data_IF_988210337255
#
_entry.id   IF_988210337255
#
_cell.length_a   1.000
_cell.length_b   1.000
_cell.length_c   1.000
_cell.angle_alpha   90.00
_cell.angle_beta   90.00
_cell.angle_gamma   90.00
#
_symmetry.space_group_name_H-M   'P 1'
#
loop_
_entity.id
_entity.type
_entity.pdbx_description
1 polymer ?
#
# COMPACT_ATOMS: atom_id res chain seq x y z
N UNK A 1 -0.34 34.98 14.71
CA UNK A 1 -0.12 34.04 14.89
C UNK A 1 0.51 33.08 14.06
N UNK A 2 2.33 33.35 14.74
CA UNK A 2 3.24 32.77 13.98
C UNK A 2 2.92 30.98 14.00
N UNK A 3 2.93 30.67 13.04
CA UNK A 3 3.73 28.77 12.57
C UNK A 3 4.78 28.90 13.26
N UNK A 4 4.82 28.14 14.40
CA UNK A 4 6.20 27.66 14.98
C UNK A 4 6.82 26.43 14.55
N UNK A 5 7.51 26.70 13.93
CA UNK A 5 8.76 25.84 12.97
C UNK A 5 9.21 24.76 14.20
N UNK A 6 8.73 23.36 13.93
CA UNK A 6 8.66 22.30 14.50
C UNK A 6 10.27 21.74 14.54
N UNK A 7 11.37 22.29 15.56
CA UNK A 7 13.03 21.75 15.15
C UNK A 7 12.89 20.04 15.40
N UNK A 8 13.26 19.74 14.69
CA UNK A 8 13.40 18.30 14.40
C UNK A 8 14.42 18.07 15.48
N UNK A 9 14.55 17.44 16.65
CA UNK A 9 15.51 17.02 17.50
C UNK A 9 16.76 16.22 17.10
N UNK A 10 17.94 16.78 16.76
CA UNK A 10 18.86 15.29 16.37
C UNK A 10 19.27 14.83 17.26
N UNK A 11 18.40 13.88 17.00
CA UNK A 11 18.36 12.88 18.45
C UNK A 11 19.15 11.61 18.05
N UNK A 12 20.11 11.89 18.82
CA UNK A 12 21.03 10.85 18.58
C UNK A 12 21.02 9.32 19.18
N UNK A 13 21.32 8.51 19.05
CA UNK A 13 21.31 6.85 19.22
C UNK A 13 21.33 6.81 20.45
N UNK A 14 20.34 6.51 20.82
CA UNK A 14 20.05 5.56 22.75
C UNK A 14 20.97 4.50 23.02
N UNK A 15 21.28 4.54 24.25
CA UNK A 15 21.51 3.07 24.91
C UNK A 15 20.49 2.60 25.68
N UNK A 16 20.53 1.79 25.69
CA UNK A 16 19.29 0.95 26.11
C UNK A 16 19.66 1.08 28.20
N UNK A 17 19.14 1.35 28.74
CA UNK A 17 19.30 1.91 30.30
C UNK A 17 19.66 0.44 31.07
N UNK A 18 19.16 -0.47 30.79
CA UNK A 18 18.99 -2.13 30.94
C UNK A 18 20.64 -2.66 30.67
N UNK A 19 21.00 -2.81 29.29
CA UNK A 19 21.86 -3.45 28.91
C UNK A 19 23.28 -2.40 28.36
N UNK A 20 22.75 -1.14 27.89
CA UNK A 20 23.67 0.06 27.67
C UNK A 20 24.06 -0.07 26.19
N UNK A 21 23.05 -0.72 25.55
CA UNK A 21 23.70 -1.79 24.06
C UNK A 21 22.72 -0.48 23.26
N UNK A 22 23.01 0.19 21.83
CA UNK A 22 22.50 0.77 21.15
C UNK A 22 21.09 0.23 20.50
N UNK A 23 20.01 1.48 20.97
CA UNK A 23 18.13 1.07 20.73
C UNK A 23 18.49 1.44 19.32
N UNK A 24 17.30 0.70 18.46
CA UNK A 24 16.86 0.56 16.87
C UNK A 24 15.41 1.48 16.98
N UNK A 25 16.00 2.50 16.15
CA UNK A 25 15.05 3.27 16.09
C UNK A 25 14.06 2.87 14.84
N UNK A 26 12.36 2.82 15.40
CA UNK A 26 11.86 2.23 14.47
C UNK A 26 10.25 2.92 14.36
N UNK A 27 9.49 2.85 13.60
CA UNK A 27 8.40 3.72 13.19
C UNK A 27 7.18 2.85 13.78
N UNK A 28 6.60 3.12 14.75
CA UNK A 28 5.57 2.49 15.33
C UNK A 28 4.45 2.43 14.28
N UNK A 29 3.70 0.98 14.63
CA UNK A 29 2.56 0.93 13.14
C UNK A 29 2.95 1.39 11.56
N UNK A 30 3.79 0.70 11.38
CA UNK A 30 4.52 1.62 10.31
C UNK A 30 4.58 2.61 9.27
N UNK A 31 3.40 3.46 9.84
CA UNK A 31 3.02 4.43 8.93
C UNK A 31 2.01 5.47 10.29
N UNK A 32 2.81 5.08 11.21
CA UNK A 32 2.20 6.27 12.34
C UNK A 32 3.08 7.60 12.09
N UNK A 33 4.13 7.36 11.57
CA UNK A 33 5.20 8.59 11.74
C UNK A 33 5.86 8.94 13.40
N UNK A 34 5.42 8.14 14.56
CA UNK A 34 5.78 8.00 15.27
C UNK A 34 7.70 6.92 15.98
N UNK A 35 8.15 7.59 16.15
CA UNK A 35 9.59 6.83 16.29
C UNK A 35 9.98 6.22 17.66
N UNK A 36 9.88 5.36 17.95
CA UNK A 36 10.23 4.73 18.85
C UNK A 36 11.62 4.08 19.26
N UNK A 37 12.07 4.04 20.08
CA UNK A 37 13.57 3.32 20.36
C UNK A 37 13.35 2.07 21.19
N UNK A 38 14.05 1.36 20.19
CA UNK A 38 13.66 -0.27 20.61
C UNK A 38 14.89 -0.78 21.05
N UNK A 39 15.30 -1.94 21.92
CA UNK A 39 16.53 -2.89 22.61
C UNK A 39 15.83 -4.16 22.08
N UNK A 40 16.79 -4.78 21.60
CA UNK A 40 16.72 -6.04 21.15
C UNK A 40 16.49 -7.28 22.28
N UNK A 41 16.38 -6.80 23.22
CA UNK A 41 16.99 -7.43 24.72
C UNK A 41 15.77 -7.11 25.63
N UNK A 42 15.59 -5.78 25.93
CA UNK A 42 14.11 -5.41 27.03
C UNK A 42 12.98 -4.84 26.28
N UNK A 43 12.85 -4.41 25.28
CA UNK A 43 11.52 -4.12 24.60
C UNK A 43 12.00 -2.68 24.01
N UNK A 44 10.45 -1.63 24.40
CA UNK A 44 10.76 -0.68 23.76
C UNK A 44 10.41 0.31 24.99
N UNK A 45 11.43 1.23 24.30
CA UNK A 45 11.75 3.01 25.40
C UNK A 45 10.54 4.11 24.56
N UNK A 46 10.25 4.90 25.37
CA UNK A 46 9.44 6.28 25.09
C UNK A 46 10.40 6.96 25.44
N UNK A 47 9.92 8.51 24.79
CA UNK A 47 9.98 9.45 25.46
C UNK A 47 9.24 10.27 25.89
N UNK A 48 9.51 11.05 26.78
CA UNK A 48 8.15 12.06 27.40
C UNK A 48 6.65 12.04 26.76
N UNK A 49 7.11 12.58 25.03
CA UNK A 49 6.25 12.87 24.45
C UNK A 49 5.87 11.18 23.51
N UNK A 50 6.64 11.00 22.89
CA UNK A 50 6.23 9.76 22.02
C UNK A 50 5.28 8.61 22.35
N UNK A 51 4.77 8.40 24.05
CA UNK A 51 4.18 7.45 24.62
C UNK A 51 2.92 8.10 24.11
N UNK A 52 2.27 9.65 24.64
CA UNK A 52 0.67 10.31 24.43
C UNK A 52 0.76 9.84 22.86
N UNK A 53 2.21 10.15 22.18
CA UNK A 53 1.78 10.35 20.74
C UNK A 53 1.18 8.76 20.23
N UNK A 54 1.43 7.65 20.46
CA UNK A 54 1.64 6.22 20.25
C UNK A 54 -0.45 6.22 21.08
N UNK A 55 -0.13 6.60 22.41
CA UNK A 55 -1.45 6.42 23.24
C UNK A 55 -2.82 7.11 22.06
N UNK A 56 -2.58 8.27 21.67
CA UNK A 56 -3.44 9.18 20.71
C UNK A 56 -3.88 8.25 19.20
N UNK A 57 -2.54 7.97 19.05
CA UNK A 57 -2.53 7.00 17.44
C UNK A 57 -3.56 6.09 17.96
N UNK A 58 -3.32 4.84 18.91
CA UNK A 58 -4.52 3.90 18.95
C UNK A 58 -5.67 3.94 19.46
N UNK A 59 -5.87 5.36 20.08
CA UNK A 59 -7.38 5.97 20.17
C UNK A 59 -8.17 5.84 18.99
N UNK A 60 -7.47 6.71 18.29
CA UNK A 60 -7.93 7.57 16.77
C UNK A 60 -8.35 6.25 16.14
N UNK A 61 -7.90 4.97 15.98
CA UNK A 61 -8.25 3.65 15.28
C UNK A 61 -7.54 3.70 13.83
N UNK A 62 -6.52 4.39 13.76
CA UNK A 62 -6.11 4.63 12.71
C UNK A 62 -5.62 3.52 12.25
N UNK A 63 -4.91 2.38 13.04
CA UNK A 63 -4.37 1.52 12.20
C UNK A 63 -5.57 0.45 11.81
N UNK A 64 -6.75 -0.09 12.33
CA UNK A 64 -7.97 -0.69 11.44
C UNK A 64 -8.55 0.28 10.38
N UNK A 65 -8.61 1.48 10.45
CA UNK A 65 -8.80 2.63 8.88
C UNK A 65 -7.41 2.06 7.84
N UNK A 66 -6.13 1.68 8.26
CA UNK A 66 -5.12 1.60 7.52
C UNK A 66 -5.18 0.13 7.19
N UNK A 67 -5.42 -0.99 7.67
CA UNK A 67 -6.03 -2.44 7.78
C UNK A 67 -7.17 -2.51 6.83
N UNK A 68 -8.29 -1.23 6.90
CA UNK A 68 -9.18 -1.49 6.22
C UNK A 68 -9.19 -1.34 4.62
N UNK A 69 -8.50 0.44 4.44
CA UNK A 69 -7.87 0.39 3.10
C UNK A 69 -7.04 -0.44 2.64
N UNK A 70 -6.27 -0.58 3.04
CA UNK A 70 -5.09 -1.84 2.13
C UNK A 70 -6.31 -3.02 1.83
N UNK A 71 -7.14 -3.73 2.47
CA UNK A 71 -7.60 -4.65 2.08
C UNK A 71 -8.79 -4.15 0.92
N UNK A 72 -9.61 -3.04 1.29
CA UNK A 72 -10.21 -2.62 -0.14
C UNK A 72 -9.53 -2.22 -1.71
N UNK A 73 -8.38 -1.84 -1.02
CA UNK A 73 -7.46 -1.76 -2.69
C UNK A 73 -7.06 -3.05 -2.91
N UNK A 74 -6.17 -4.01 -2.03
CA UNK A 74 -6.01 -5.56 -2.78
C UNK A 74 -7.20 -6.12 -3.08
N UNK A 75 -8.85 -5.77 -2.84
CA UNK A 75 -10.00 -6.22 -3.26
C UNK A 75 -9.90 -5.85 -4.94
N UNK A 76 -9.81 -4.48 -4.77
CA UNK A 76 -10.29 -3.93 -6.12
C UNK A 76 -9.25 -3.91 -7.29
N UNK A 77 -7.84 -4.02 -6.64
CA UNK A 77 -6.91 -4.79 -7.54
C UNK A 77 -7.04 -6.36 -8.16
N UNK A 78 -7.36 -7.16 -7.20
CA UNK A 78 -8.17 -8.56 -7.81
C UNK A 78 -9.51 -8.27 -8.86
N UNK A 79 -10.09 -7.76 -8.70
CA UNK A 79 -11.12 -7.47 -8.95
C UNK A 79 -10.91 -6.54 -10.92
N UNK A 80 -9.96 -6.07 -10.88
CA UNK A 80 -9.43 -5.44 -11.93
C UNK A 80 -9.01 -6.73 -12.57
N UNK A 81 -7.78 -7.19 -12.10
CA UNK A 81 -6.89 -8.04 -12.41
C UNK A 81 -8.09 -9.42 -13.36
N UNK A 82 -9.45 -9.49 -12.94
CA UNK A 82 -10.34 -11.08 -13.27
C UNK A 82 -11.22 -9.95 -14.22
N UNK A 83 -11.79 -8.69 -14.49
CA UNK A 83 -11.90 -8.26 -15.23
C UNK A 83 -10.80 -8.45 -16.61
N UNK A 84 -10.19 -7.41 -16.55
CA UNK A 84 -9.01 -7.86 -17.62
C UNK A 84 -8.85 -8.97 -18.36
N UNK A 85 -8.83 -10.14 -17.42
CA UNK A 85 -8.57 -11.81 -17.64
C UNK A 85 -9.69 -11.97 -18.72
N UNK A 86 -10.83 -11.51 -17.79
CA UNK A 86 -12.27 -12.17 -19.00
C UNK A 86 -12.58 -11.14 -20.32
N UNK A 87 -12.04 -9.78 -20.16
CA UNK A 87 -12.02 -9.07 -21.83
C UNK A 87 -10.99 -10.16 -22.37
N UNK A 88 -9.65 -10.26 -22.46
CA UNK A 88 -8.68 -10.98 -23.20
C UNK A 88 -9.13 -11.92 -23.15
N UNK A 89 -10.16 -13.17 -22.69
CA UNK A 89 -10.62 -14.39 -22.89
C UNK A 89 -11.81 -13.61 -23.82
N UNK A 90 -12.45 -12.97 -23.50
CA UNK A 90 -13.61 -12.91 -24.34
C UNK A 90 -13.17 -12.17 -25.90
N UNK A 91 -12.68 -11.03 -26.23
CA UNK A 91 -11.54 -10.98 -27.42
C UNK A 91 -11.10 -12.12 -27.94
N UNK A 92 -10.11 -13.25 -27.54
CA UNK A 92 -10.03 -14.31 -28.33
C UNK A 92 -10.76 -15.36 -28.74
N UNK A 93 -11.80 -15.40 -27.77
CA UNK A 93 -12.85 -15.97 -28.11
C UNK A 93 -13.80 -15.62 -29.46
N UNK A 94 -13.62 -14.29 -29.32
CA UNK A 94 -14.98 -13.73 -30.50
C UNK A 94 -13.69 -13.71 -32.21
N UNK A 95 -12.39 -13.78 -31.88
CA UNK A 95 -11.34 -13.83 -32.74
C UNK A 95 -11.15 -15.37 -33.14
N UNK A 96 -11.26 -16.77 -32.71
CA UNK A 96 -11.65 -17.50 -32.63
C UNK A 96 -12.45 -17.98 -33.16
N UNK A 97 -13.60 -17.81 -33.17
CA UNK A 97 -15.24 -18.03 -34.03
C UNK A 97 -15.53 -17.41 -35.18
N UNK A 98 -14.56 -16.24 -35.10
CA UNK A 98 -14.37 -15.33 -36.67
C UNK A 98 -13.66 -16.26 -38.00
N UNK A 99 -12.50 -16.77 -37.42
CA UNK A 99 -11.63 -17.37 -37.64
C UNK A 99 -11.91 -19.31 -38.68
N UNK A 100 -13.16 -19.65 -37.62
CA UNK A 100 -13.84 -21.27 -38.37
C UNK A 100 -14.83 -20.94 -39.08
N UNK A 101 -15.52 -19.39 -39.32
CA UNK A 101 -16.90 -19.20 -40.29
C UNK A 101 -16.79 -18.54 -41.55
N UNK A 102 -15.07 -18.14 -42.14
CA UNK A 102 -15.32 -17.60 -42.75
C UNK A 102 -14.26 -17.52 -44.09
N UNK A 103 -15.05 -18.87 -44.90
CA UNK A 103 -14.21 -18.89 -46.15
C UNK A 103 -14.83 -17.39 -47.22
N UNK A 104 -15.18 -16.60 -46.65
CA UNK A 104 -16.02 -15.32 -47.72
C UNK A 104 -14.98 -14.24 -47.42
N UNK A 105 -14.24 -13.88 -48.59
CA UNK A 105 -13.29 -12.39 -48.36
C UNK A 105 -13.38 -11.27 -48.58
N UNK A 106 -14.62 -10.88 -47.73
CA UNK A 106 -15.59 -9.50 -47.26
C UNK A 106 -15.27 -8.86 -45.64
N UNK A 107 -15.72 -10.06 -45.94
CA UNK A 107 -16.20 -10.25 -43.54
C UNK A 107 -14.60 -9.23 -42.63
N UNK A 108 -13.46 -10.13 -43.63
CA UNK A 108 -11.99 -9.63 -42.97
C UNK A 108 -12.27 -8.83 -42.67
N UNK A 109 -12.03 -7.87 -43.97
CA UNK A 109 -11.33 -6.15 -44.25
C UNK A 109 -12.93 -5.26 -43.25
N UNK A 110 -13.51 -5.24 -43.04
CA UNK A 110 -14.88 -4.59 -42.20
C UNK A 110 -14.16 -4.66 -40.96
N UNK A 111 -13.70 -5.59 -40.33
CA UNK A 111 -14.03 -5.96 -38.74
C UNK A 111 -12.11 -5.52 -39.13
N UNK A 112 -11.52 -5.25 -39.71
CA UNK A 112 -9.85 -4.79 -39.69
C UNK A 112 -9.91 -2.93 -39.74
N UNK A 113 -11.25 -2.44 -40.35
CA UNK A 113 -11.46 -0.98 -40.98
C UNK A 113 -11.84 -0.66 -39.07
N UNK A 114 -12.54 -1.40 -38.41
CA UNK A 114 -13.16 -0.89 -37.52
C UNK A 114 -12.01 -0.68 -36.22
N UNK A 115 -11.18 -1.60 -36.41
CA UNK A 115 -10.27 -2.12 -35.57
C UNK A 115 -9.32 -0.62 -34.99
N UNK A 116 -9.13 0.12 -36.42
CA UNK A 116 -7.77 0.75 -36.73
C UNK A 116 -8.06 1.86 -36.85
N UNK A 117 -9.50 3.06 -36.37
CA UNK A 117 -10.14 4.25 -36.23
C UNK A 117 -10.36 5.16 -35.03
#
# INVERSE_FOLDING_TARGET
>A
HSAQSRETPTKFYRQCPQCQQLMNRRNYAQASGIVVDVCSKHGIWFDIHELDEVLQYIRSGQLLQQQQKAARKAKQEVTKAKAKIQAEKQTAKITRTYDISSRSSILTDIIEWLVDK
#
